data_IF_528831216334
#
_entry.id   IF_528831216334
#
_cell.length_a   1.000
_cell.length_b   1.000
_cell.length_c   1.000
_cell.angle_alpha   90.00
_cell.angle_beta   90.00
_cell.angle_gamma   90.00
#
_symmetry.space_group_name_H-M   'P 1'
#
loop_
_entity.id
_entity.type
_entity.pdbx_description
1 polymer ?
#
# COMPACT_ATOMS: atom_id res chain seq x y z
N UNK A 1 3.16 36.44 38.57
CA UNK A 1 3.52 35.12 38.40
C UNK A 1 2.79 34.24 38.75
N UNK A 2 2.53 33.84 37.42
CA UNK A 2 1.07 32.12 37.41
C UNK A 2 -0.12 32.24 37.16
N UNK A 3 -0.98 32.67 36.00
CA UNK A 3 -2.12 32.06 36.49
C UNK A 3 -2.44 31.47 35.10
N UNK A 4 -3.23 30.04 35.67
CA UNK A 4 -3.45 29.06 34.83
C UNK A 4 -4.08 28.86 33.69
N UNK A 5 -3.69 28.23 32.68
CA UNK A 5 -4.95 27.87 31.70
C UNK A 5 -5.19 26.36 31.60
N UNK A 6 -6.39 26.11 32.56
CA UNK A 6 -7.41 25.19 32.76
C UNK A 6 -8.55 25.76 31.79
N UNK A 7 -8.82 25.38 30.37
CA UNK A 7 -9.71 25.23 29.49
C UNK A 7 -9.83 25.01 28.25
N UNK A 8 -8.90 23.91 28.24
CA UNK A 8 -8.96 23.52 26.40
C UNK A 8 -8.80 22.45 26.85
N UNK A 9 -9.08 20.76 27.32
CA UNK A 9 -9.47 19.72 27.68
C UNK A 9 -10.28 20.00 27.57
N UNK A 10 -11.81 20.35 27.90
CA UNK A 10 -13.32 19.84 28.11
C UNK A 10 -13.73 19.76 26.74
N UNK A 11 -13.62 20.70 25.35
CA UNK A 11 -13.87 20.31 24.20
C UNK A 11 -13.01 19.38 23.18
N UNK A 12 -11.96 18.95 23.69
CA UNK A 12 -12.09 17.94 22.64
C UNK A 12 -12.72 16.15 23.13
N UNK A 13 -12.86 15.95 24.15
CA UNK A 13 -12.83 14.51 24.98
C UNK A 13 -14.97 14.71 23.93
N UNK A 14 -15.18 15.80 23.97
CA UNK A 14 -16.61 15.53 23.12
C UNK A 14 -16.74 15.73 21.79
N UNK A 15 -15.26 15.00 21.27
CA UNK A 15 -15.21 14.64 19.58
C UNK A 15 -15.07 13.49 19.49
N UNK A 16 -14.04 12.97 20.52
CA UNK A 16 -13.37 11.45 20.14
C UNK A 16 -13.53 10.67 21.44
N UNK A 17 -14.51 10.94 22.56
CA UNK A 17 -15.14 9.89 23.20
C UNK A 17 -13.86 9.74 24.29
N UNK A 18 -14.38 9.30 25.60
CA UNK A 18 -13.28 9.04 26.12
C UNK A 18 -12.13 8.38 26.19
N UNK A 19 -11.13 8.80 25.91
CA UNK A 19 -9.96 7.98 25.03
C UNK A 19 -8.86 8.09 25.99
N UNK A 20 -9.06 8.60 27.10
CA UNK A 20 -7.63 8.77 28.60
C UNK A 20 -8.39 8.58 29.53
N UNK A 21 -8.69 7.78 30.07
CA UNK A 21 -9.16 7.52 31.83
C UNK A 21 -7.46 7.57 32.49
N UNK A 22 -6.64 8.59 33.01
CA UNK A 22 -5.17 8.37 33.61
C UNK A 22 -5.71 8.16 34.82
N UNK A 23 -5.84 6.74 35.00
CA UNK A 23 -5.74 5.27 36.12
C UNK A 23 -5.75 4.59 35.51
N UNK A 24 -4.63 3.79 34.83
CA UNK A 24 -4.26 2.52 34.49
C UNK A 24 -3.01 2.11 35.51
N UNK A 25 -3.89 1.40 36.89
CA UNK A 25 -3.53 0.64 38.00
C UNK A 25 -3.33 -0.49 37.44
N UNK A 26 -2.10 -1.14 37.64
CA UNK A 26 -1.58 -2.78 37.11
C UNK A 26 -2.63 -3.41 38.39
N UNK A 27 -3.69 -3.54 37.67
CA UNK A 27 -4.26 -5.05 38.83
C UNK A 27 -4.41 -6.21 37.40
N UNK A 28 -3.36 -7.00 38.05
CA UNK A 28 -3.32 -8.28 37.62
C UNK A 28 -4.97 -9.15 37.32
N UNK A 29 -5.47 -8.51 36.22
CA UNK A 29 -6.70 -9.37 35.05
C UNK A 29 -6.84 -10.52 34.70
N UNK A 30 -6.61 -11.97 35.50
CA UNK A 30 -6.51 -13.40 34.66
C UNK A 30 -7.55 -13.54 33.84
N UNK A 31 -7.38 -12.97 32.54
CA UNK A 31 -8.61 -13.09 31.54
C UNK A 31 -8.18 -14.41 31.01
N UNK A 32 -8.45 -15.38 31.36
CA UNK A 32 -8.51 -16.75 30.28
C UNK A 32 -9.57 -16.65 29.45
N UNK A 33 -8.74 -16.03 28.26
CA UNK A 33 -9.02 -16.28 26.80
C UNK A 33 -8.18 -16.78 26.01
N UNK A 34 -8.37 -17.76 25.25
CA UNK A 34 -7.19 -18.11 24.83
C UNK A 34 -7.11 -17.33 23.27
N UNK A 35 -5.70 -16.61 23.37
CA UNK A 35 -5.57 -15.97 21.73
C UNK A 35 -5.20 -17.44 20.82
N UNK A 36 -6.05 -17.51 19.92
CA UNK A 36 -5.42 -18.47 19.11
C UNK A 36 -3.79 -18.14 18.44
N UNK A 37 -3.23 -18.65 19.18
CA UNK A 37 -1.68 -19.11 18.83
C UNK A 37 -1.44 -19.46 17.59
N UNK A 38 -0.80 -18.26 16.64
CA UNK A 38 -0.51 -18.26 15.44
C UNK A 38 0.39 -19.66 15.21
N UNK A 39 0.23 -20.47 14.89
CA UNK A 39 1.02 -22.09 14.75
C UNK A 39 1.98 -22.02 13.42
N UNK A 40 1.92 -21.34 12.59
CA UNK A 40 3.00 -21.36 11.84
C UNK A 40 3.40 -19.86 11.78
N UNK A 41 4.56 -19.81 12.37
CA UNK A 41 5.72 -18.62 11.82
C UNK A 41 6.02 -19.00 10.56
N UNK A 42 5.42 -17.35 9.70
CA UNK A 42 6.28 -17.65 8.32
C UNK A 42 7.82 -17.87 8.41
N UNK A 43 8.25 -19.03 7.62
CA UNK A 43 9.29 -19.39 7.27
C UNK A 43 10.72 -18.35 6.85
N UNK A 44 11.43 -17.99 7.80
CA UNK A 44 11.85 -16.47 7.39
C UNK A 44 13.56 -17.30 6.51
N UNK A 45 13.47 -18.54 6.79
CA UNK A 45 15.05 -19.03 6.01
C UNK A 45 14.78 -18.59 4.91
N UNK A 46 13.94 -18.89 4.22
CA UNK A 46 13.83 -18.66 2.86
C UNK A 46 14.05 -16.79 2.13
N UNK A 47 13.43 -16.25 2.78
CA UNK A 47 13.67 -14.53 2.60
C UNK A 47 14.88 -14.42 3.03
N UNK A 48 15.91 -15.05 3.80
CA UNK A 48 17.36 -14.85 3.82
C UNK A 48 18.23 -15.13 2.54
N UNK A 49 17.58 -15.81 1.63
CA UNK A 49 18.43 -16.38 0.68
C UNK A 49 18.66 -15.59 -0.36
N UNK A 50 17.10 -14.44 -0.70
CA UNK A 50 16.38 -14.26 -1.64
C UNK A 50 17.39 -12.75 -2.45
N UNK A 51 17.97 -12.83 -2.63
CA UNK A 51 19.27 -11.36 -2.67
C UNK A 51 18.43 -10.59 -4.15
N UNK A 52 17.53 -11.07 -5.02
CA UNK A 52 16.73 -10.14 -5.94
C UNK A 52 15.55 -9.43 -5.32
N UNK A 53 16.20 -7.83 -5.61
CA UNK A 53 14.68 -7.19 -4.67
C UNK A 53 14.04 -6.14 -5.65
N UNK A 54 12.94 -6.32 -6.19
CA UNK A 54 12.50 -5.71 -6.77
C UNK A 54 11.08 -4.61 -6.22
N UNK A 55 11.31 -3.19 -6.44
CA UNK A 55 10.63 -2.26 -6.36
C UNK A 55 9.71 -2.23 -6.58
N UNK A 56 8.56 -1.76 -6.67
CA UNK A 56 7.37 -1.30 -7.00
C UNK A 56 6.29 -0.28 -6.76
N UNK A 57 5.31 0.11 -7.19
CA UNK A 57 4.60 1.15 -6.75
C UNK A 57 3.07 1.29 -7.59
N UNK A 58 1.78 1.70 -7.61
CA UNK A 58 1.34 1.30 -8.06
C UNK A 58 0.19 2.69 -7.89
N UNK A 59 0.10 3.77 -9.16
CA UNK A 59 -0.73 4.86 -8.99
C UNK A 59 -2.67 4.07 -9.21
N UNK A 60 -3.29 4.42 -8.47
CA UNK A 60 -4.55 4.53 -8.58
C UNK A 60 -5.52 5.44 -8.58
N UNK A 61 -6.91 5.40 -8.72
CA UNK A 61 -7.57 6.78 -8.86
C UNK A 61 -8.11 6.89 -7.76
N UNK A 62 -8.21 5.95 -6.78
CA UNK A 62 -8.06 6.71 -5.20
C UNK A 62 -7.63 5.59 -3.99
N UNK A 63 -7.92 6.05 -2.93
CA UNK A 63 -7.79 5.35 -1.55
C UNK A 63 -8.69 3.91 -1.40
N UNK A 64 -9.84 4.16 -2.11
CA UNK A 64 -10.67 2.92 -1.78
C UNK A 64 -10.19 1.45 -2.63
N UNK A 65 -10.52 0.70 -1.68
CA UNK A 65 -9.65 -0.69 -1.57
C UNK A 65 -10.52 -1.55 -3.61
N UNK A 66 -11.27 -0.89 -3.64
CA UNK A 66 -11.89 -1.57 -4.96
C UNK A 66 -11.62 -0.74 -6.41
N UNK A 67 -10.60 -0.29 -5.45
CA UNK A 67 -10.24 1.27 -6.95
C UNK A 67 -9.39 0.38 -8.17
N UNK A 68 -9.41 1.12 -9.60
CA UNK A 68 -9.05 0.57 -10.41
C UNK A 68 -7.23 0.93 -9.74
N UNK A 69 -6.44 0.35 -10.65
CA UNK A 69 -5.30 0.22 -10.56
C UNK A 69 -4.97 1.31 -11.77
N UNK A 70 -4.12 2.34 -11.96
CA UNK A 70 -3.74 3.31 -13.38
C UNK A 70 -2.67 2.67 -14.09
N UNK A 71 -1.49 2.46 -13.26
CA UNK A 71 -0.19 2.30 -13.44
C UNK A 71 0.42 1.05 -12.46
N UNK A 72 1.39 0.21 -13.07
CA UNK A 72 2.19 -0.38 -12.42
C UNK A 72 3.61 0.14 -12.97
N UNK A 73 4.49 0.20 -11.54
CA UNK A 73 5.57 0.62 -12.24
C UNK A 73 6.38 -0.18 -11.15
N UNK A 74 7.96 -0.62 -11.70
CA UNK A 74 8.12 -1.79 -11.22
C UNK A 74 10.13 -1.50 -11.62
N UNK A 75 11.05 -1.75 -10.69
CA UNK A 75 12.23 -1.72 -11.04
C UNK A 75 13.33 -2.45 -9.64
N UNK A 76 14.41 -3.88 -10.99
CA UNK A 76 15.23 -4.37 -10.44
C UNK A 76 16.40 -3.63 -9.21
N UNK A 77 16.18 -3.49 -8.19
CA UNK A 77 17.85 -2.91 -7.82
C UNK A 77 18.77 -3.11 -7.75
N UNK A 78 18.99 -3.92 -8.38
CA UNK A 78 20.58 -4.07 -8.69
C UNK A 78 20.49 -5.04 -10.28
N UNK A 79 20.03 -4.64 -11.02
CA UNK A 79 20.18 -5.03 -12.23
C UNK A 79 19.07 -4.08 -13.08
N UNK A 80 19.73 -3.78 -14.42
CA UNK A 80 18.88 -2.42 -15.10
C UNK A 80 17.79 -2.98 -15.70
N UNK A 81 16.81 -3.44 -15.23
CA UNK A 81 15.67 -4.03 -15.58
C UNK A 81 14.62 -3.34 -14.90
N UNK A 82 13.79 -2.86 -15.75
CA UNK A 82 12.41 -1.65 -15.15
C UNK A 82 11.33 -2.23 -16.09
N UNK A 83 9.88 -2.12 -14.85
CA UNK A 83 8.91 -2.37 -16.11
C UNK A 83 7.66 -0.83 -15.45
N UNK A 84 7.13 -0.64 -16.52
CA UNK A 84 6.09 0.41 -16.39
C UNK A 84 5.36 0.34 -17.46
N UNK A 85 3.88 0.11 -17.02
CA UNK A 85 2.57 0.28 -17.98
C UNK A 85 1.24 0.75 -16.99
N UNK A 86 0.78 1.68 -18.32
CA UNK A 86 -0.78 1.94 -17.70
C UNK A 86 -1.99 1.42 -18.30
N UNK A 87 -2.75 1.47 -17.26
CA UNK A 87 -3.79 0.58 -17.26
C UNK A 87 -5.00 1.51 -17.78
N UNK A 88 -6.24 1.18 -18.67
CA UNK A 88 -7.46 1.60 -18.89
C UNK A 88 -8.05 1.51 -17.42
N UNK A 89 -8.29 3.08 -17.73
CA UNK A 89 -9.29 3.39 -16.49
C UNK A 89 -10.94 2.38 -16.87
N UNK A 90 -11.86 1.86 -15.80
CA UNK A 90 -12.84 1.49 -16.27
C UNK A 90 -14.08 2.94 -15.41
N UNK A 91 -13.26 3.74 -14.37
CA UNK A 91 -14.03 4.81 -13.47
C UNK A 91 -13.11 6.18 -14.58
N UNK A 92 -13.86 7.20 -13.91
CA UNK A 92 -13.15 8.64 -14.33
C UNK A 92 -12.37 8.63 -13.14
N UNK A 93 -11.09 9.60 -13.37
CA UNK A 93 -10.29 9.42 -12.04
C UNK A 93 -10.88 10.59 -11.15
N UNK A 94 -10.37 10.88 -9.91
CA UNK A 94 -10.85 11.95 -9.04
C UNK A 94 -10.30 13.10 -9.16
N UNK A 95 -10.70 13.97 -8.51
CA UNK A 95 -9.97 15.49 -9.20
C UNK A 95 -8.34 15.57 -8.08
N UNK A 96 -8.59 14.79 -7.19
CA UNK A 96 -7.51 14.69 -5.93
C UNK A 96 -6.49 13.30 -6.55
N UNK A 97 -6.72 12.13 -7.04
CA UNK A 97 -5.71 11.64 -7.52
C UNK A 97 -5.15 11.85 -8.48
N UNK A 98 -6.04 13.05 -9.67
CA UNK A 98 -5.33 13.40 -10.86
C UNK A 98 -3.98 14.52 -10.21
N UNK A 99 -4.41 14.91 -8.88
CA UNK A 99 -3.32 16.20 -8.78
C UNK A 99 -1.95 15.47 -7.93
N UNK A 100 -2.36 14.27 -7.46
CA UNK A 100 -1.05 13.16 -6.52
C UNK A 100 -0.33 12.43 -8.03
N UNK A 101 -1.32 11.84 -9.08
CA UNK A 101 -0.39 11.05 -9.99
C UNK A 101 0.02 12.04 -11.24
N UNK A 102 -0.43 13.16 -11.78
CA UNK A 102 -0.48 13.48 -13.06
C UNK A 102 -1.24 12.93 -13.93
N UNK A 103 -1.96 11.76 -13.61
CA UNK A 103 -2.90 11.24 -14.47
C UNK A 103 -4.29 12.15 -14.60
N UNK A 104 -4.64 11.82 -15.84
CA UNK A 104 -6.29 12.88 -16.34
C UNK A 104 -6.41 11.80 -17.24
N UNK A 105 -8.05 11.38 -17.52
CA UNK A 105 -8.95 11.04 -18.55
C UNK A 105 -9.20 11.54 -19.17
N UNK A 106 -9.64 11.68 -20.72
CA UNK A 106 -10.16 13.00 -21.23
C UNK A 106 -11.18 11.76 -22.96
N UNK A 107 -12.25 11.59 -23.01
CA UNK A 107 -12.35 11.17 -23.75
C UNK A 107 -12.33 10.01 -24.28
N UNK A 108 -11.95 9.07 -23.05
CA UNK A 108 -11.50 7.89 -23.24
C UNK A 108 -10.02 7.23 -22.89
N UNK A 109 -8.87 8.41 -23.43
CA UNK A 109 -7.80 8.43 -23.80
C UNK A 109 -7.01 8.64 -22.22
N UNK A 110 -6.24 8.18 -21.37
CA UNK A 110 -5.37 8.34 -20.80
C UNK A 110 -4.32 9.35 -21.00
N UNK A 111 -3.84 10.52 -19.91
CA UNK A 111 -2.65 11.33 -20.43
C UNK A 111 -2.14 11.57 -18.96
N UNK A 112 -0.67 11.43 -18.95
CA UNK A 112 0.25 11.27 -17.73
C UNK A 112 1.25 13.13 -18.25
N UNK A 113 0.66 13.69 -16.96
CA UNK A 113 0.73 15.23 -17.16
C UNK A 113 0.37 16.05 -18.40
N UNK A 114 -0.42 15.75 -19.04
CA UNK A 114 -0.84 16.41 -20.70
C UNK A 114 -0.43 15.44 -22.17
N UNK A 115 0.48 14.57 -21.50
CA UNK A 115 0.63 13.35 -22.82
C UNK A 115 0.07 12.63 -22.73
N UNK A 116 -0.56 12.20 -24.11
CA UNK A 116 -1.29 11.10 -24.22
C UNK A 116 -0.90 9.70 -23.74
N UNK A 117 -0.91 8.58 -22.76
CA UNK A 117 0.14 7.75 -22.66
C UNK A 117 -0.86 5.92 -23.37
N UNK A 118 0.28 5.00 -23.74
CA UNK A 118 -0.42 4.08 -24.03
C UNK A 118 -0.54 3.22 -22.63
N UNK A 119 -2.09 2.51 -23.00
CA UNK A 119 -2.79 1.64 -21.78
C UNK A 119 -3.08 0.41 -22.61
N UNK A 120 -3.17 -0.50 -21.40
CA UNK A 120 -3.55 -1.89 -21.62
C UNK A 120 -4.68 -2.57 -20.55
N UNK A 121 -5.36 -3.44 -20.83
CA UNK A 121 -6.07 -3.84 -19.96
C UNK A 121 -5.76 -4.21 -19.19
N UNK A 122 -6.50 -4.35 -17.64
CA UNK A 122 -6.36 -5.13 -16.59
C UNK A 122 -5.52 -6.21 -16.32
N UNK A 123 -6.07 -7.18 -16.94
CA UNK A 123 -5.67 -8.58 -17.23
C UNK A 123 -4.29 -9.13 -17.93
N UNK A 124 -4.64 -7.79 -19.35
CA UNK A 124 -2.85 -7.74 -19.94
C UNK A 124 -2.01 -7.03 -19.58
N UNK A 125 -2.01 -6.38 -18.75
CA UNK A 125 -1.08 -6.02 -17.54
C UNK A 125 -0.37 -6.16 -16.60
N UNK A 126 -1.23 -7.62 -15.89
CA UNK A 126 -1.00 -8.11 -14.96
C UNK A 126 -0.46 -9.14 -15.62
N UNK A 127 -1.04 -10.00 -16.70
CA UNK A 127 -0.28 -10.72 -17.23
C UNK A 127 1.91 -10.68 -17.61
N UNK A 128 1.31 -9.59 -18.33
CA UNK A 128 2.83 -8.78 -18.57
C UNK A 128 3.98 -8.82 -17.29
N UNK A 129 3.09 -8.27 -16.57
CA UNK A 129 3.91 -8.26 -15.19
C UNK A 129 4.28 -9.12 -14.36
N UNK A 130 3.37 -10.26 -14.60
CA UNK A 130 3.40 -11.19 -13.86
C UNK A 130 4.86 -11.92 -14.87
N UNK A 131 4.81 -11.81 -16.30
CA UNK A 131 6.04 -12.89 -16.82
C UNK A 131 6.94 -11.77 -16.80
N UNK A 132 7.31 -10.57 -16.22
CA UNK A 132 8.52 -10.06 -15.96
C UNK A 132 9.09 -9.91 -15.07
N UNK A 133 8.47 -10.73 -13.83
CA UNK A 133 8.50 -10.93 -12.37
C UNK A 133 9.24 -12.22 -12.53
N UNK A 134 9.02 -13.27 -13.20
CA UNK A 134 9.61 -14.22 -13.62
C UNK A 134 10.59 -14.37 -14.20
N UNK A 135 11.03 -13.55 -14.80
CA UNK A 135 12.23 -13.41 -15.11
C UNK A 135 14.04 -13.17 -13.90
N UNK A 136 13.08 -12.55 -12.80
CA UNK A 136 13.41 -12.21 -11.53
C UNK A 136 13.16 -13.20 -10.52
N UNK A 137 12.92 -14.36 -10.85
CA UNK A 137 12.29 -15.36 -9.87
C UNK A 137 13.82 -16.10 -9.32
N UNK A 138 13.75 -16.69 -8.14
CA UNK A 138 13.33 -15.65 -6.78
C UNK A 138 13.89 -14.33 -6.06
N UNK A 139 12.36 -13.11 -6.21
CA UNK A 139 12.76 -12.10 -5.63
C UNK A 139 11.55 -11.69 -4.70
N UNK A 140 12.24 -10.57 -3.87
CA UNK A 140 11.32 -9.95 -2.81
C UNK A 140 10.26 -8.96 -3.60
N UNK A 141 9.53 -8.79 -3.26
CA UNK A 141 8.86 -7.10 -3.75
C UNK A 141 8.67 -5.95 -2.98
N UNK A 142 9.05 -5.21 -2.76
CA UNK A 142 8.91 -4.22 -2.31
C UNK A 142 7.95 -3.19 -2.90
N UNK A 143 6.97 -2.14 -1.50
CA UNK A 143 6.46 -0.97 -1.95
C UNK A 143 6.51 -0.11 -0.68
N UNK A 144 6.42 1.14 -1.11
CA UNK A 144 6.24 2.30 0.00
C UNK A 144 4.75 2.02 0.65
N UNK A 145 4.71 0.98 1.79
CA UNK A 145 2.93 1.59 2.56
C UNK A 145 2.21 -0.03 2.06
N UNK A 146 3.10 -1.34 1.41
CA UNK A 146 2.53 -2.58 0.62
C UNK A 146 1.61 -2.78 1.48
N UNK A 147 1.85 -2.99 2.52
CA UNK A 147 0.64 -3.82 3.55
C UNK A 147 -0.65 -3.55 3.50
N UNK A 148 -0.77 -2.07 3.95
CA UNK A 148 -1.92 -1.51 3.43
C UNK A 148 -2.71 -0.83 2.57
N UNK A 149 -1.91 -0.75 1.33
CA UNK A 149 -1.61 -0.16 0.04
C UNK A 149 -2.21 -1.11 -1.13
N UNK A 150 -0.85 -1.24 -1.34
CA UNK A 150 -0.47 -2.06 -2.42
C UNK A 150 -0.92 -3.80 -2.66
N UNK A 151 -0.27 -4.52 -1.76
CA UNK A 151 -0.86 -5.83 -1.45
C UNK A 151 -1.91 -6.05 -1.47
N UNK A 152 -3.11 -4.95 -0.80
CA UNK A 152 -4.46 -5.21 -1.04
C UNK A 152 -5.16 -5.36 -2.35
N UNK A 153 -4.87 -4.32 -3.01
CA UNK A 153 -4.88 -4.01 -4.48
C UNK A 153 -4.36 -5.64 -5.38
N UNK A 154 -3.30 -6.21 -5.63
CA UNK A 154 -2.46 -7.10 -5.86
C UNK A 154 -2.93 -8.33 -5.74
N UNK A 155 -3.72 -8.49 -4.90
CA UNK A 155 -4.66 -9.85 -4.60
C UNK A 155 -3.09 -11.35 -4.65
N UNK A 156 -2.08 -10.87 -4.46
CA UNK A 156 -0.74 -11.78 -4.00
C UNK A 156 -1.43 -12.78 -3.10
N UNK A 157 -0.95 -14.02 -2.91
CA UNK A 157 -0.96 -14.27 -1.62
C UNK A 157 0.05 -14.85 -1.03
N UNK A 158 1.33 -14.40 -1.75
CA UNK A 158 2.96 -14.53 -1.08
C UNK A 158 3.97 -13.42 -1.51
N UNK A 159 3.36 -12.25 -0.91
CA UNK A 159 4.34 -10.89 -0.71
C UNK A 159 4.96 -10.73 0.35
N UNK A 160 6.18 -11.04 0.19
CA UNK A 160 7.06 -11.08 1.53
C UNK A 160 7.58 -9.44 1.34
N UNK A 161 7.22 -8.82 2.58
CA UNK A 161 7.43 -7.40 2.86
C UNK A 161 8.97 -6.64 3.79
N UNK A 162 9.57 -6.22 3.06
CA UNK A 162 10.88 -5.95 3.92
C UNK A 162 10.47 -4.42 5.01
N UNK A 163 11.10 -4.08 6.24
CA UNK A 163 10.38 -3.37 6.78
C UNK A 163 11.36 -2.22 6.90
N UNK A 164 11.22 -1.05 6.67
CA UNK A 164 12.31 -0.05 7.13
C UNK A 164 12.36 0.21 9.24
N UNK A 165 13.07 -0.25 10.16
CA UNK A 165 12.67 0.18 10.99
C UNK A 165 13.14 1.80 11.66
#
# INVERSE_FOLDING_TARGET
MKKEKRSNTESLEKKEGVTYSSNMSFTSVTCDASIPVIKCRPDLSEVASCKDIVVFDLETYSLALDCDILQIAASHLRKSSQYSTYIQPSKPISTQASAVTGLTSKGGVLFYNGDPVQVLSQEAAFQNFTSWLEQHKPCVLAAHNCKTFDARRLQFDKIYLLRRV
#
